data_IF_314361921750
#
_entry.id   IF_314361921750
#
_cell.length_a   1.000
_cell.length_b   1.000
_cell.length_c   1.000
_cell.angle_alpha   90.00
_cell.angle_beta   90.00
_cell.angle_gamma   90.00
#
_symmetry.space_group_name_H-M   'P 1'
#
loop_
_entity.id
_entity.type
_entity.pdbx_description
1 polymer ?
#
# COMPACT_ATOMS: atom_id res chain seq x y z
N UNK A 1 13.45 7.49 103.66
CA UNK A 1 13.78 8.54 104.13
C UNK A 1 15.10 9.09 103.78
N UNK A 2 15.88 8.67 104.16
CA UNK A 2 17.42 8.76 103.85
C UNK A 2 18.06 9.26 102.74
N UNK A 3 17.72 8.41 101.33
CA UNK A 3 18.00 8.68 100.03
C UNK A 3 17.30 9.73 99.42
N UNK A 4 16.16 9.58 99.66
CA UNK A 4 15.72 11.31 98.87
C UNK A 4 16.34 12.44 99.04
N UNK A 5 16.73 12.40 99.85
CA UNK A 5 17.55 13.71 101.12
C UNK A 5 18.78 14.22 100.40
N UNK A 6 19.44 12.90 99.52
CA UNK A 6 21.08 12.90 99.33
C UNK A 6 20.11 13.34 97.75
N UNK A 7 19.33 12.74 97.02
CA UNK A 7 19.32 13.33 95.91
C UNK A 7 18.81 14.55 95.34
N UNK A 8 18.14 15.27 96.51
CA UNK A 8 18.03 16.74 96.68
C UNK A 8 19.19 17.13 96.47
N UNK A 9 20.49 16.69 97.41
CA UNK A 9 21.42 17.59 97.66
C UNK A 9 22.06 17.55 96.44
N UNK A 10 22.27 16.68 95.85
CA UNK A 10 22.86 16.18 94.70
C UNK A 10 22.42 16.98 93.56
N UNK A 11 21.13 16.92 93.14
CA UNK A 11 20.20 17.94 92.21
C UNK A 11 20.69 19.80 92.45
N UNK A 12 20.45 20.12 93.97
CA UNK A 12 20.77 21.51 94.46
C UNK A 12 22.20 21.87 94.04
N UNK A 13 23.41 20.86 94.03
CA UNK A 13 25.03 21.05 93.53
C UNK A 13 24.93 21.04 92.10
N UNK A 14 24.46 20.28 91.22
CA UNK A 14 24.22 20.21 89.83
C UNK A 14 23.48 21.41 89.50
N UNK A 15 22.29 22.00 89.89
CA UNK A 15 21.96 23.27 89.38
C UNK A 15 22.75 24.39 89.69
N UNK A 16 23.71 24.60 90.63
CA UNK A 16 24.25 25.41 91.03
C UNK A 16 25.49 25.42 90.34
N UNK A 17 26.39 24.04 90.08
CA UNK A 17 27.35 24.41 88.77
C UNK A 17 26.37 25.03 87.99
N UNK A 18 25.93 25.08 87.31
CA UNK A 18 25.01 25.40 86.11
C UNK A 18 24.54 26.59 86.23
N UNK A 19 24.61 27.85 87.12
CA UNK A 19 24.42 29.25 87.59
C UNK A 19 22.80 29.15 86.98
N UNK A 20 21.79 28.31 87.51
CA UNK A 20 20.81 28.47 87.48
C UNK A 20 20.04 29.12 88.75
N UNK A 21 19.07 30.35 88.61
CA UNK A 21 18.92 30.62 89.87
C UNK A 21 17.28 29.71 90.66
N UNK A 22 17.60 28.82 91.57
CA UNK A 22 16.85 27.78 92.56
C UNK A 22 16.63 28.12 93.64
N UNK A 23 15.12 27.69 94.40
CA UNK A 23 14.81 28.16 95.34
C UNK A 23 14.85 26.24 96.70
N UNK A 24 15.94 26.44 97.24
CA UNK A 24 16.47 25.39 98.17
C UNK A 24 15.62 24.57 98.73
N UNK A 25 14.50 25.77 99.52
CA UNK A 25 13.05 24.89 100.50
C UNK A 25 12.47 24.06 99.53
N UNK A 26 11.97 24.96 98.26
CA UNK A 26 10.70 24.12 97.56
C UNK A 26 11.33 23.11 96.91
N UNK A 27 12.43 22.73 96.51
CA UNK A 27 13.37 21.52 95.80
C UNK A 27 13.05 20.43 97.55
N UNK A 28 13.55 20.87 98.27
CA UNK A 28 13.43 20.36 99.50
C UNK A 28 11.99 19.73 99.71
N UNK A 29 11.10 20.42 99.35
CA UNK A 29 9.79 20.16 100.21
C UNK A 29 9.02 18.92 98.94
N UNK A 30 9.50 19.32 97.46
CA UNK A 30 8.95 18.07 96.06
C UNK A 30 9.18 17.08 96.35
N UNK A 31 10.83 16.86 97.49
CA UNK A 31 11.13 15.31 97.55
C UNK A 31 10.91 15.02 98.99
N UNK A 32 9.95 15.44 99.65
CA UNK A 32 9.73 15.34 100.82
C UNK A 32 7.86 14.38 100.97
N UNK A 33 7.32 14.72 99.76
CA UNK A 33 6.38 14.39 99.46
C UNK A 33 6.25 13.04 98.68
N UNK A 34 5.78 11.75 99.02
CA UNK A 34 6.36 10.38 98.81
C UNK A 34 5.57 10.09 97.56
N UNK A 35 4.64 11.24 96.98
CA UNK A 35 4.08 10.74 95.36
C UNK A 35 5.05 11.47 94.42
N UNK A 36 5.15 12.55 94.90
CA UNK A 36 6.12 13.72 93.62
C UNK A 36 7.77 13.21 93.77
N UNK A 37 8.24 12.95 94.65
CA UNK A 37 9.14 12.17 95.10
C UNK A 37 9.90 10.88 93.82
N UNK A 38 8.71 10.18 93.62
CA UNK A 38 9.13 9.30 92.77
C UNK A 38 8.97 9.94 91.54
N UNK A 39 8.33 10.61 90.89
CA UNK A 39 8.94 11.39 88.99
C UNK A 39 9.74 12.56 89.85
N UNK A 40 10.00 13.00 90.41
CA UNK A 40 11.11 13.77 90.64
C UNK A 40 12.59 13.09 90.64
N UNK A 41 12.40 11.82 91.13
CA UNK A 41 13.48 10.85 90.88
C UNK A 41 14.22 10.65 89.39
N UNK A 42 12.72 10.36 89.11
CA UNK A 42 12.93 9.92 87.49
C UNK A 42 13.26 11.08 86.74
N UNK A 43 12.62 12.15 86.61
CA UNK A 43 13.08 13.42 85.75
C UNK A 43 14.60 13.86 86.67
N UNK A 44 14.94 13.70 87.50
CA UNK A 44 16.12 13.99 87.86
C UNK A 44 17.18 13.13 86.84
N UNK A 45 17.02 11.70 87.32
CA UNK A 45 17.62 10.60 86.41
C UNK A 45 18.17 11.18 84.67
N UNK A 46 16.77 11.82 83.82
CA UNK A 46 16.69 12.05 82.46
C UNK A 46 17.13 13.14 82.58
N UNK A 47 17.33 14.33 83.53
CA UNK A 47 18.36 15.24 83.06
C UNK A 47 19.77 15.14 83.70
N UNK A 48 20.01 14.26 84.32
CA UNK A 48 21.57 14.28 84.20
C UNK A 48 22.04 13.21 83.62
N UNK A 49 20.75 12.14 82.73
CA UNK A 49 21.63 11.73 81.47
C UNK A 49 21.42 12.60 79.89
N UNK A 50 21.08 13.96 80.42
CA UNK A 50 21.26 15.00 79.54
C UNK A 50 22.34 15.31 79.62
N UNK A 51 23.30 15.02 80.39
CA UNK A 51 24.95 15.54 80.65
C UNK A 51 25.66 15.40 79.07
N UNK A 52 25.31 13.99 78.94
CA UNK A 52 25.78 12.82 78.03
C UNK A 52 25.48 13.24 76.60
N UNK A 53 24.61 14.55 76.55
CA UNK A 53 24.20 14.97 74.78
C UNK A 53 24.96 16.36 74.67
N UNK A 54 25.06 16.89 76.28
CA UNK A 54 25.57 18.39 75.53
C UNK A 54 27.16 17.92 75.68
N UNK A 55 28.02 17.15 75.77
CA UNK A 55 29.31 16.39 76.06
C UNK A 55 29.50 16.28 74.31
N UNK A 56 28.41 15.03 73.57
CA UNK A 56 28.38 14.53 72.69
C UNK A 56 28.02 16.46 71.70
N UNK A 57 27.31 16.91 72.10
CA UNK A 57 27.94 18.18 71.15
C UNK A 57 28.84 19.03 70.77
N UNK A 58 29.50 19.35 71.92
CA UNK A 58 30.72 19.79 72.31
C UNK A 58 31.60 19.31 71.80
N UNK A 59 31.95 17.99 71.64
CA UNK A 59 32.94 17.19 71.27
C UNK A 59 32.20 16.90 68.95
N UNK A 60 31.29 16.89 68.94
CA UNK A 60 30.35 17.28 67.55
C UNK A 60 30.90 18.40 66.51
N UNK A 61 30.78 19.51 67.70
CA UNK A 61 31.05 20.75 67.31
C UNK A 61 33.29 21.05 67.52
N UNK A 62 33.27 20.29 68.08
CA UNK A 62 34.95 20.74 68.07
C UNK A 62 35.56 19.68 67.09
N UNK A 63 34.94 18.74 66.89
CA UNK A 63 35.59 17.71 65.41
C UNK A 63 35.27 18.33 64.14
N UNK A 64 34.58 19.60 64.29
CA UNK A 64 34.08 20.34 63.09
C UNK A 64 32.98 19.33 61.89
N UNK A 65 32.66 17.92 62.92
CA UNK A 65 31.40 17.09 61.80
C UNK A 65 30.17 17.75 61.56
N UNK A 66 29.70 18.79 62.13
CA UNK A 66 28.99 19.66 62.41
C UNK A 66 28.72 20.77 61.08
N UNK A 67 30.37 21.11 61.09
CA UNK A 67 29.77 22.14 59.73
C UNK A 67 30.53 21.06 58.80
N UNK A 68 30.60 20.15 58.51
CA UNK A 68 30.90 18.96 57.58
C UNK A 68 29.07 18.49 56.75
N UNK A 69 28.27 18.39 57.89
CA UNK A 69 26.83 17.76 57.97
C UNK A 69 26.53 18.86 57.30
N UNK A 70 26.93 20.11 57.82
CA UNK A 70 25.97 21.00 57.28
C UNK A 70 26.12 21.59 55.92
N UNK A 71 27.35 21.62 55.42
CA UNK A 71 27.86 21.66 54.52
C UNK A 71 27.71 20.59 53.16
N UNK A 72 27.33 19.41 53.49
CA UNK A 72 27.08 18.52 52.86
C UNK A 72 25.30 17.80 52.70
N UNK A 73 24.10 18.50 53.29
CA UNK A 73 23.17 18.81 53.28
C UNK A 73 22.62 19.50 52.03
N UNK A 74 21.96 17.78 51.64
CA UNK A 74 21.19 19.29 50.34
C UNK A 74 19.84 19.32 50.28
N UNK A 75 19.86 21.02 50.02
CA UNK A 75 19.09 21.94 51.35
C UNK A 75 17.47 21.82 51.51
N UNK A 76 17.26 20.38 50.58
CA UNK A 76 15.54 20.30 50.61
C UNK A 76 15.20 19.19 51.19
N UNK A 77 16.43 18.13 51.97
CA UNK A 77 16.06 16.88 52.25
C UNK A 77 15.71 16.88 54.25
N UNK A 78 16.07 18.15 54.41
CA UNK A 78 16.39 18.27 56.04
C UNK A 78 15.32 19.75 56.61
N UNK A 79 15.00 20.17 54.96
CA UNK A 79 13.80 21.55 55.53
C UNK A 79 12.83 20.98 56.19
N UNK A 80 12.29 21.94 56.76
CA UNK A 80 10.70 20.90 57.28
C UNK A 80 10.07 21.46 56.00
N UNK A 81 9.07 20.61 55.95
CA UNK A 81 8.32 20.75 54.41
C UNK A 81 6.84 21.24 54.39
N UNK A 82 7.67 22.84 54.10
CA UNK A 82 6.38 24.09 54.13
C UNK A 82 5.26 23.87 52.76
N UNK A 83 3.66 24.08 53.88
CA UNK A 83 2.85 24.16 53.33
C UNK A 83 2.72 24.95 51.90
N UNK A 84 3.74 25.81 51.31
CA UNK A 84 3.83 26.35 50.21
C UNK A 84 4.04 25.41 49.33
N UNK A 85 5.26 24.20 49.59
CA UNK A 85 5.49 23.35 48.87
C UNK A 85 4.84 21.95 49.01
N UNK A 86 3.78 21.92 49.74
CA UNK A 86 2.46 21.24 49.97
C UNK A 86 1.62 21.77 48.74
N UNK A 87 1.52 23.37 48.81
CA UNK A 87 0.33 23.68 47.56
C UNK A 87 0.71 23.72 46.32
N UNK A 88 2.32 23.97 45.74
CA UNK A 88 2.72 23.72 44.78
C UNK A 88 2.53 22.46 44.26
N UNK A 89 3.01 21.64 45.24
CA UNK A 89 2.95 20.07 44.85
C UNK A 89 1.45 19.74 44.48
N UNK A 90 0.22 19.94 45.10
CA UNK A 90 -1.19 20.01 44.65
C UNK A 90 -1.50 20.57 43.84
N UNK A 91 -1.09 21.55 43.48
CA UNK A 91 -1.17 22.57 41.83
C UNK A 91 -0.52 22.00 40.69
N UNK A 92 0.44 21.43 40.63
CA UNK A 92 0.93 20.39 39.65
C UNK A 92 0.35 18.93 39.89
N UNK A 93 0.26 18.42 40.81
CA UNK A 93 -0.87 17.21 40.59
C UNK A 93 -2.16 17.44 40.21
N UNK A 94 -2.60 18.68 40.24
CA UNK A 94 -4.19 18.97 40.21
C UNK A 94 -3.76 19.60 38.44
N UNK A 95 -3.01 20.09 37.95
CA UNK A 95 -2.53 20.42 36.51
C UNK A 95 -2.72 19.27 35.65
N UNK A 96 -1.50 18.40 36.13
CA UNK A 96 -1.00 16.92 35.39
C UNK A 96 -2.65 16.10 35.32
N UNK A 97 -3.67 15.80 36.47
CA UNK A 97 -4.74 15.38 36.75
C UNK A 97 -5.55 15.56 35.58
N UNK A 98 -5.74 17.71 35.28
CA UNK A 98 -6.72 17.99 34.33
C UNK A 98 -6.18 17.32 32.92
N UNK A 99 -5.04 17.70 32.80
CA UNK A 99 -4.33 16.82 31.60
C UNK A 99 -4.36 15.70 31.10
N UNK A 100 -4.28 14.98 32.13
CA UNK A 100 -4.23 13.28 31.84
C UNK A 100 -5.88 13.28 31.43
N UNK A 101 -6.98 14.04 32.05
CA UNK A 101 -8.67 14.10 31.90
C UNK A 101 -8.93 14.57 30.68
N UNK A 102 -7.94 15.84 30.04
CA UNK A 102 -7.78 16.25 29.05
C UNK A 102 -7.92 14.84 28.08
N UNK A 103 -6.48 14.41 28.17
CA UNK A 103 -6.15 13.37 27.27
C UNK A 103 -7.42 11.84 27.32
N UNK A 104 -7.43 12.01 28.26
CA UNK A 104 -8.35 10.68 28.00
C UNK A 104 -9.71 10.93 27.21
N UNK A 105 -10.07 11.98 27.50
CA UNK A 105 -11.38 12.56 26.54
C UNK A 105 -11.30 12.44 25.30
N UNK A 106 -9.81 13.08 24.62
CA UNK A 106 -9.35 12.84 23.62
C UNK A 106 -9.09 11.41 22.84
N UNK A 107 -8.42 10.46 23.98
CA UNK A 107 -8.66 8.72 23.48
C UNK A 107 -10.21 8.38 23.75
N UNK A 108 -10.97 8.74 24.18
CA UNK A 108 -11.96 7.95 24.35
C UNK A 108 -13.09 8.70 23.02
N UNK A 109 -13.00 9.83 22.31
CA UNK A 109 -13.67 10.58 21.10
C UNK A 109 -12.94 9.80 19.87
N UNK A 110 -11.39 9.53 20.08
CA UNK A 110 -10.73 8.81 18.65
C UNK A 110 -11.20 7.30 18.94
N UNK A 111 -11.21 6.10 19.61
CA UNK A 111 -11.80 5.14 20.14
C UNK A 111 -13.44 5.38 19.62
N UNK A 112 -14.56 6.02 20.43
CA UNK A 112 -15.54 6.31 19.46
C UNK A 112 -15.58 6.78 17.88
N UNK A 113 -14.41 7.17 17.33
CA UNK A 113 -14.35 7.92 15.86
C UNK A 113 -14.11 6.30 15.07
N UNK A 114 -12.88 5.67 15.90
CA UNK A 114 -12.65 4.50 15.03
C UNK A 114 -13.75 3.51 14.70
N UNK A 115 -14.61 2.95 16.04
CA UNK A 115 -15.82 2.27 15.77
C UNK A 115 -16.77 2.73 14.75
N UNK A 116 -16.73 3.93 14.77
CA UNK A 116 -17.94 4.00 13.44
C UNK A 116 -17.24 4.66 12.54
N UNK A 117 -15.91 4.58 12.07
CA UNK A 117 -15.61 4.22 11.05
C UNK A 117 -15.52 2.68 10.59
N UNK A 118 -15.17 1.75 11.76
CA UNK A 118 -15.35 0.38 11.18
C UNK A 118 -16.61 -0.16 11.00
N UNK A 119 -17.74 0.26 11.45
CA UNK A 119 -19.36 0.19 11.25
C UNK A 119 -19.17 0.81 9.79
N UNK A 120 -19.38 1.95 9.51
CA UNK A 120 -19.26 2.08 8.26
C UNK A 120 -18.34 1.47 7.44
N UNK A 121 -17.25 0.84 7.27
CA UNK A 121 -16.39 0.17 6.57
C UNK A 121 -17.60 -1.13 6.44
N UNK A 122 -18.18 -2.04 7.43
CA UNK A 122 -18.69 -3.12 7.43
C UNK A 122 -20.36 -2.30 6.34
N UNK A 123 -20.40 -1.32 6.38
CA UNK A 123 -22.17 -1.35 5.76
C UNK A 123 -21.25 -0.98 4.31
N UNK A 124 -20.29 -0.31 3.77
CA UNK A 124 -19.49 0.26 2.78
C UNK A 124 -19.81 -1.45 2.37
N UNK A 125 -18.74 -2.55 2.62
CA UNK A 125 -18.46 -4.05 2.66
C UNK A 125 -19.76 -4.52 1.71
N UNK A 126 -20.76 -4.53 2.86
CA UNK A 126 -22.06 -5.04 2.63
C UNK A 126 -23.01 -4.81 1.36
N UNK A 127 -22.65 -3.36 1.23
CA UNK A 127 -23.45 -2.63 -0.17
C UNK A 127 -22.70 -3.04 -1.74
N UNK A 128 -20.89 -3.01 -1.23
CA UNK A 128 -20.36 -3.44 -2.59
C UNK A 128 -20.42 -5.23 -2.79
N UNK A 129 -20.78 -5.55 -1.89
CA UNK A 129 -21.02 -7.46 -1.93
C UNK A 129 -22.59 -7.80 -2.23
N UNK A 130 -23.30 -6.81 -2.12
CA UNK A 130 -24.59 -6.85 -2.78
C UNK A 130 -24.37 -6.41 -4.20
N UNK A 131 -23.94 -4.89 -4.89
CA UNK A 131 -24.16 -4.85 -5.74
C UNK A 131 -23.41 -6.16 -6.38
N UNK A 132 -22.17 -6.70 -6.70
CA UNK A 132 -21.45 -7.45 -6.83
C UNK A 132 -22.20 -8.80 -7.32
N UNK A 133 -22.82 -8.92 -6.39
CA UNK A 133 -24.20 -10.24 -6.32
C UNK A 133 -25.25 -9.75 -7.39
N UNK A 134 -25.57 -8.62 -7.44
CA UNK A 134 -26.79 -7.87 -8.65
C UNK A 134 -26.37 -7.93 -9.92
N UNK A 135 -24.59 -7.48 -10.08
CA UNK A 135 -24.04 -7.65 -11.41
C UNK A 135 -24.09 -9.41 -11.66
N UNK A 136 -23.50 -10.13 -11.36
CA UNK A 136 -23.49 -11.51 -11.38
C UNK A 136 -25.07 -11.88 -11.41
N UNK A 137 -25.85 -11.92 -10.96
CA UNK A 137 -27.47 -12.28 -11.58
C UNK A 137 -27.53 -11.56 -12.82
N UNK A 138 -27.68 -10.53 -12.80
CA UNK A 138 -27.60 -9.77 -13.92
C UNK A 138 -26.46 -10.69 -15.23
N UNK A 139 -25.78 -11.13 -15.23
CA UNK A 139 -24.68 -11.49 -15.71
C UNK A 139 -25.24 -12.60 -16.43
N UNK A 140 -25.58 -13.49 -15.46
CA UNK A 140 -26.46 -14.73 -15.30
C UNK A 140 -27.59 -15.08 -15.97
N UNK A 141 -28.72 -14.08 -15.71
CA UNK A 141 -29.82 -13.62 -16.50
C UNK A 141 -29.71 -13.30 -18.30
N UNK A 142 -28.61 -12.54 -18.38
CA UNK A 142 -28.66 -12.07 -19.72
C UNK A 142 -27.79 -13.15 -20.49
N UNK A 143 -26.82 -14.03 -19.87
CA UNK A 143 -26.08 -15.52 -20.26
C UNK A 143 -27.49 -16.23 -20.74
N UNK A 144 -28.20 -16.75 -19.74
CA UNK A 144 -29.07 -17.44 -20.17
C UNK A 144 -30.03 -16.92 -21.16
N UNK A 145 -30.52 -15.86 -21.36
CA UNK A 145 -31.55 -14.98 -22.41
C UNK A 145 -30.72 -15.61 -23.89
N UNK A 146 -28.86 -14.87 -23.83
CA UNK A 146 -28.59 -15.47 -24.96
C UNK A 146 -28.03 -16.91 -25.33
N UNK A 147 -28.26 -18.02 -24.40
CA UNK A 147 -28.03 -19.04 -24.15
C UNK A 147 -28.56 -19.69 -25.28
N UNK A 148 -27.91 -20.35 -26.59
CA UNK A 148 -28.54 -20.85 -27.42
C UNK A 148 -29.53 -21.15 -28.19
N UNK A 149 -30.74 -20.95 -27.50
CA UNK A 149 -32.23 -20.77 -27.45
C UNK A 149 -32.67 -19.83 -28.88
N UNK A 150 -32.35 -18.47 -29.09
CA UNK A 150 -32.87 -17.37 -29.48
C UNK A 150 -31.48 -17.36 -30.89
N UNK A 151 -30.50 -17.32 -30.39
CA UNK A 151 -29.33 -17.78 -31.66
C UNK A 151 -29.54 -18.87 -32.64
N UNK A 152 -29.77 -19.98 -31.69
CA UNK A 152 -30.12 -21.03 -33.58
C UNK A 152 -31.21 -20.96 -33.38
N UNK A 153 -32.83 -20.23 -32.89
CA UNK A 153 -33.65 -19.71 -33.93
C UNK A 153 -33.73 -18.76 -35.04
N UNK A 154 -33.07 -17.39 -34.49
CA UNK A 154 -32.78 -16.91 -35.48
C UNK A 154 -31.60 -17.61 -36.75
N UNK A 155 -30.67 -17.96 -36.24
CA UNK A 155 -30.47 -19.08 -37.49
C UNK A 155 -31.04 -19.77 -38.22
N UNK A 156 -31.69 -20.51 -37.63
CA UNK A 156 -32.71 -21.39 -38.32
C UNK A 156 -33.55 -20.19 -39.20
N UNK A 157 -34.42 -19.68 -38.72
CA UNK A 157 -35.33 -18.93 -39.75
C UNK A 157 -34.50 -17.86 -40.79
N UNK A 158 -32.95 -17.76 -40.55
CA UNK A 158 -31.82 -16.86 -41.59
C UNK A 158 -31.79 -18.09 -42.45
N UNK A 159 -31.65 -19.25 -42.00
CA UNK A 159 -31.34 -20.21 -43.06
C UNK A 159 -32.22 -20.55 -44.07
N UNK A 160 -33.48 -20.55 -43.59
CA UNK A 160 -34.69 -21.06 -44.37
C UNK A 160 -35.70 -19.92 -45.15
N UNK A 161 -34.68 -18.59 -44.93
CA UNK A 161 -34.87 -17.67 -45.70
C UNK A 161 -34.01 -17.16 -47.00
N UNK A 162 -32.47 -17.83 -46.95
CA UNK A 162 -31.49 -17.82 -47.49
C UNK A 162 -31.99 -18.66 -48.66
N UNK A 163 -32.20 -20.25 -48.09
CA UNK A 163 -32.71 -20.90 -49.01
C UNK A 163 -34.33 -20.50 -49.90
N UNK A 164 -34.79 -19.67 -49.26
CA UNK A 164 -36.26 -19.29 -50.23
C UNK A 164 -35.59 -18.28 -51.21
N UNK A 165 -34.43 -17.54 -50.86
CA UNK A 165 -34.41 -16.31 -51.88
C UNK A 165 -33.59 -16.74 -52.43
N UNK A 166 -32.75 -18.14 -52.53
CA UNK A 166 -32.21 -18.77 -53.56
C UNK A 166 -32.87 -19.46 -54.71
N UNK A 167 -34.19 -20.33 -53.81
CA UNK A 167 -34.85 -20.71 -54.95
C UNK A 167 -35.81 -19.47 -56.08
N UNK A 168 -35.87 -18.93 -55.11
CA UNK A 168 -36.75 -17.84 -55.86
C UNK A 168 -35.54 -16.70 -56.56
N UNK A 169 -34.11 -16.61 -56.68
CA UNK A 169 -33.58 -16.46 -57.96
C UNK A 169 -33.39 -17.04 -58.37
N UNK A 170 -32.83 -18.30 -58.76
CA UNK A 170 -33.17 -19.47 -59.29
C UNK A 170 -34.34 -19.37 -60.33
N UNK A 171 -35.52 -19.17 -59.96
CA UNK A 171 -36.74 -19.49 -60.58
C UNK A 171 -37.01 -18.24 -61.40
N UNK A 172 -36.23 -17.22 -61.21
CA UNK A 172 -36.26 -15.65 -61.67
C UNK A 172 -35.35 -15.72 -62.85
N UNK A 173 -34.22 -16.47 -62.43
CA UNK A 173 -33.10 -16.25 -63.27
C UNK A 173 -34.21 -18.00 -64.44
N UNK A 174 -34.48 -18.88 -64.09
CA UNK A 174 -34.88 -19.57 -65.46
C UNK A 174 -36.23 -18.75 -66.04
N UNK A 175 -36.69 -18.03 -65.21
CA UNK A 175 -37.92 -16.71 -66.03
C UNK A 175 -36.79 -16.85 -67.55
N UNK A 176 -36.24 -15.84 -66.75
CA UNK A 176 -35.16 -14.76 -67.75
C UNK A 176 -34.67 -15.26 -69.19
N UNK A 177 -33.68 -17.08 -68.33
CA UNK A 177 -33.57 -17.85 -69.35
C UNK A 177 -34.77 -17.85 -70.85
N UNK A 178 -35.90 -18.69 -70.27
CA UNK A 178 -36.87 -18.76 -70.86
C UNK A 178 -37.26 -17.73 -71.72
N UNK A 179 -36.98 -16.42 -71.47
CA UNK A 179 -37.82 -15.39 -71.97
C UNK A 179 -36.06 -14.49 -73.38
N UNK A 180 -35.16 -15.16 -72.53
CA UNK A 180 -33.91 -15.36 -73.37
C UNK A 180 -34.20 -16.21 -74.40
N UNK A 181 -33.96 -17.57 -74.14
CA UNK A 181 -34.47 -18.56 -74.96
C UNK A 181 -35.40 -18.53 -76.13
N UNK A 182 -36.09 -17.85 -75.57
CA UNK A 182 -37.71 -17.24 -76.24
C UNK A 182 -37.17 -16.19 -77.62
N UNK A 183 -36.21 -15.45 -77.19
CA UNK A 183 -36.12 -13.91 -77.77
C UNK A 183 -34.56 -14.39 -78.82
N UNK A 184 -33.57 -15.32 -78.15
CA UNK A 184 -33.20 -15.45 -79.47
C UNK A 184 -33.63 -17.01 -80.46
N UNK A 185 -34.67 -17.47 -80.12
CA UNK A 185 -35.54 -18.29 -81.00
C UNK A 185 -36.63 -17.35 -81.88
N UNK A 186 -37.12 -16.47 -81.52
CA UNK A 186 -37.64 -15.35 -82.45
C UNK A 186 -36.49 -14.18 -82.64
N UNK A 187 -35.32 -14.22 -82.71
CA UNK A 187 -34.33 -13.35 -83.42
C UNK A 187 -33.54 -14.45 -84.20
N UNK A 188 -33.76 -16.03 -84.24
CA UNK A 188 -33.07 -16.96 -85.29
C UNK A 188 -34.19 -16.58 -86.09
N UNK A 189 -35.27 -16.80 -85.96
CA UNK A 189 -36.56 -16.57 -86.69
C UNK A 189 -36.38 -15.74 -87.89
N UNK A 190 -36.12 -14.37 -87.18
CA UNK A 190 -35.64 -13.25 -88.19
C UNK A 190 -34.81 -12.80 -88.69
N UNK A 191 -33.44 -13.55 -88.01
CA UNK A 191 -32.58 -13.11 -88.69
C UNK A 191 -32.19 -14.68 -90.03
N UNK A 192 -32.92 -15.84 -89.65
CA UNK A 192 -33.77 -16.89 -90.58
C UNK A 192 -34.12 -16.27 -91.98
N UNK A 193 -35.53 -14.95 -91.61
CA UNK A 193 -35.48 -14.12 -92.48
C UNK A 193 -34.86 -13.13 -93.32
N UNK A 194 -33.95 -12.00 -92.85
CA UNK A 194 -33.03 -11.42 -92.83
C UNK A 194 -31.57 -11.98 -93.10
N UNK A 195 -31.50 -12.45 -94.10
CA UNK A 195 -30.14 -13.07 -95.18
C UNK A 195 -29.36 -11.93 -94.95
N UNK A 196 -28.07 -12.13 -94.73
CA UNK A 196 -27.01 -11.20 -94.44
C UNK A 196 -26.86 -9.81 -95.00
N UNK A 197 -27.89 -8.69 -94.55
CA UNK A 197 -27.59 -7.19 -95.02
C UNK A 197 -26.04 -7.02 -95.50
N UNK A 198 -26.05 -7.04 -96.88
CA UNK A 198 -24.57 -6.63 -97.03
C UNK A 198 -23.99 -5.90 -96.56
N UNK A 199 -24.37 -4.68 -96.16
CA UNK A 199 -23.79 -3.98 -95.50
C UNK A 199 -23.16 -3.40 -94.06
N UNK A 200 -23.36 -4.38 -93.11
CA UNK A 200 -22.67 -4.80 -91.74
C UNK A 200 -21.92 -5.20 -91.94
N UNK A 201 -21.73 -6.30 -92.93
CA UNK A 201 -20.90 -7.08 -93.50
C UNK A 201 -19.34 -6.66 -94.00
N UNK A 202 -19.61 -5.21 -94.84
CA UNK A 202 -19.18 -4.44 -95.41
C UNK A 202 -18.65 -3.27 -94.55
N UNK A 203 -19.43 -2.91 -93.26
CA UNK A 203 -18.87 -1.83 -92.39
C UNK A 203 -17.74 -2.60 -91.33
N UNK A 204 -17.93 -3.87 -91.15
CA UNK A 204 -17.08 -4.95 -90.08
C UNK A 204 -15.86 -5.10 -91.38
N UNK A 205 -15.87 -5.59 -92.44
CA UNK A 205 -14.47 -5.39 -93.38
C UNK A 205 -14.04 -3.98 -93.67
N UNK A 206 -14.43 -3.02 -93.72
CA UNK A 206 -14.08 -1.45 -93.96
C UNK A 206 -13.47 -1.23 -92.76
N UNK A 207 -14.22 -1.23 -91.50
CA UNK A 207 -13.29 -0.60 -90.28
C UNK A 207 -12.25 -1.52 -89.69
N UNK A 208 -12.30 -3.16 -90.06
CA UNK A 208 -10.69 -4.09 -90.18
C UNK A 208 -9.81 -3.86 -91.02
N UNK A 209 -10.28 -3.20 -92.54
CA UNK A 209 -9.11 -2.59 -93.52
C UNK A 209 -8.78 -1.26 -92.72
N UNK A 210 -9.66 -0.51 -92.34
CA UNK A 210 -9.09 1.11 -91.89
C UNK A 210 -8.05 0.42 -90.32
N UNK A 211 -7.98 0.09 -89.98
CA UNK A 211 -7.65 -0.85 -88.68
C UNK A 211 -6.66 -1.01 -89.21
N UNK A 212 -6.19 -2.07 -89.92
CA UNK A 212 -4.94 -2.82 -90.77
C UNK A 212 -3.95 -1.53 -91.32
N UNK A 213 -4.82 -0.76 -92.20
CA UNK A 213 -3.92 0.76 -92.52
C UNK A 213 -3.48 1.40 -91.28
N UNK A 214 -3.88 1.72 -90.68
CA UNK A 214 -4.04 2.43 -89.69
C UNK A 214 -2.60 1.92 -88.63
N UNK A 215 -2.72 0.30 -88.48
CA UNK A 215 -1.49 -0.36 -87.55
C UNK A 215 -0.01 -0.36 -88.84
N UNK A 216 -0.32 -0.43 -90.17
CA UNK A 216 0.56 -0.61 -90.74
C UNK A 216 1.02 0.95 -91.46
N UNK A 217 0.58 1.94 -91.10
CA UNK A 217 1.26 3.34 -91.49
C UNK A 217 2.04 3.34 -89.73
N UNK A 218 1.81 2.96 -88.86
CA UNK A 218 2.38 3.10 -87.18
C UNK A 218 3.38 2.52 -87.56
N UNK A 219 3.27 1.23 -87.81
CA UNK A 219 4.61 0.58 -88.13
C UNK A 219 5.67 1.11 -89.22
N UNK A 220 5.22 1.89 -90.41
CA UNK A 220 5.74 2.59 -91.45
C UNK A 220 6.66 3.52 -90.70
N UNK A 221 5.62 4.60 -90.00
CA UNK A 221 6.27 5.79 -89.05
C UNK A 221 7.40 5.21 -87.92
N UNK A 222 7.40 3.90 -87.68
CA UNK A 222 8.65 3.73 -86.54
C UNK A 222 9.96 3.25 -87.09
N UNK A 223 9.39 2.29 -88.67
CA UNK A 223 10.50 2.25 -89.60
C UNK A 223 11.04 3.30 -90.05
N UNK A 224 10.54 4.39 -90.30
CA UNK A 224 11.26 5.45 -91.42
C UNK A 224 11.97 6.13 -90.29
N UNK A 225 11.41 6.31 -89.06
CA UNK A 225 12.25 7.43 -87.69
C UNK A 225 13.47 6.50 -87.52
N UNK A 226 13.07 4.82 -87.29
CA UNK A 226 14.72 4.19 -87.32
C UNK A 226 15.71 4.53 -88.16
N UNK A 227 15.29 4.21 -89.46
CA UNK A 227 15.94 4.66 -90.85
C UNK A 227 16.74 5.87 -90.62
N UNK A 228 15.88 7.21 -90.10
CA UNK A 228 16.59 8.45 -89.99
C UNK A 228 17.93 8.22 -89.14
N UNK A 229 17.26 8.01 -87.98
CA UNK A 229 18.54 7.94 -86.54
C UNK A 229 19.21 6.61 -86.94
N UNK A 230 19.37 5.59 -87.50
CA UNK A 230 20.79 5.01 -87.99
C UNK A 230 21.15 5.32 -89.15
N UNK A 231 20.68 5.75 -90.63
CA UNK A 231 21.72 7.22 -91.18
C UNK A 231 22.28 8.64 -90.40
N UNK A 232 21.34 9.13 -89.29
CA UNK A 232 21.88 10.11 -89.08
C UNK A 232 23.10 9.68 -87.55
N UNK A 233 23.06 8.17 -87.42
CA UNK A 233 23.99 8.07 -86.16
C UNK A 233 25.39 7.85 -87.46
N UNK A 234 25.21 6.86 -88.61
CA UNK A 234 26.03 6.76 -89.33
C UNK A 234 26.82 7.63 -89.89
N UNK A 235 26.21 8.58 -90.12
CA UNK A 235 26.81 10.38 -90.45
C UNK A 235 27.83 10.71 -88.98
N UNK A 236 27.07 10.19 -87.89
CA UNK A 236 27.99 10.86 -86.84
C UNK A 236 29.01 9.95 -86.52
N UNK A 237 29.05 8.76 -86.76
CA UNK A 237 29.73 8.05 -86.96
C UNK A 237 30.88 8.12 -88.45
N UNK A 238 30.82 8.20 -89.33
CA UNK A 238 32.01 8.52 -90.05
C UNK A 238 32.34 10.44 -89.86
N UNK A 239 31.75 11.28 -89.24
CA UNK A 239 32.61 12.36 -87.95
C UNK A 239 33.82 11.76 -87.89
N UNK A 240 33.20 10.94 -86.81
CA UNK A 240 34.18 10.24 -85.65
C UNK A 240 34.96 9.64 -86.58
N UNK A 241 35.09 8.58 -87.60
CA UNK A 241 35.97 7.52 -87.94
C UNK A 241 37.01 8.40 -88.66
N UNK A 242 36.91 9.60 -88.90
CA UNK A 242 37.97 10.17 -89.19
C UNK A 242 38.99 10.21 -88.21
N UNK A 243 39.17 10.32 -87.27
CA UNK A 243 39.93 10.48 -86.03
C UNK A 243 40.82 9.51 -85.57
N UNK A 244 39.97 7.61 -85.68
CA UNK A 244 40.75 7.15 -84.94
C UNK A 244 40.61 5.75 -86.27
N UNK A 245 41.65 4.96 -85.99
CA UNK A 245 42.16 3.54 -86.28
C UNK A 245 41.97 2.31 -85.36
N UNK A 246 40.84 1.83 -85.04
CA UNK A 246 40.88 0.18 -84.73
C UNK A 246 39.71 -0.22 -85.38
N UNK A 247 40.19 -2.24 -85.45
CA UNK A 247 39.28 -2.69 -86.24
C UNK A 247 37.96 -3.61 -85.09
N UNK A 248 38.22 -3.42 -83.93
CA UNK A 248 36.89 -3.84 -82.94
C UNK A 248 35.40 -2.82 -82.79
N UNK A 249 35.42 -1.91 -83.63
CA UNK A 249 34.41 -1.21 -84.06
C UNK A 249 33.50 -2.15 -85.01
N UNK A 250 34.07 -3.02 -85.75
CA UNK A 250 33.39 -3.24 -86.84
C UNK A 250 32.48 -4.80 -86.37
N UNK A 251 33.02 -5.68 -84.97
CA UNK A 251 32.49 -6.91 -84.89
C UNK A 251 30.84 -6.22 -84.21
N UNK A 252 31.39 -5.08 -82.96
CA UNK A 252 29.91 -4.67 -82.56
C UNK A 252 28.67 -4.32 -83.52
N UNK A 253 29.49 -3.42 -84.27
CA UNK A 253 28.30 -2.94 -85.59
C UNK A 253 27.77 -4.31 -86.47
N UNK A 254 28.00 -5.24 -86.37
CA UNK A 254 27.93 -6.27 -87.18
C UNK A 254 26.72 -6.71 -86.27
N UNK A 255 27.51 -6.93 -84.94
CA UNK A 255 26.12 -7.23 -83.72
C UNK A 255 24.71 -6.59 -83.50
N UNK A 256 24.68 -5.21 -83.71
CA UNK A 256 23.75 -4.05 -83.59
C UNK A 256 22.74 -4.10 -85.17
N UNK A 257 23.71 -4.17 -86.27
CA UNK A 257 23.13 -4.21 -87.39
C UNK A 257 21.95 -5.91 -87.42
N UNK A 258 22.52 -6.94 -86.85
CA UNK A 258 21.98 -7.86 -86.74
C UNK A 258 20.72 -7.86 -85.99
N UNK A 259 20.58 -7.08 -84.71
CA UNK A 259 19.72 -6.74 -83.37
C UNK A 259 18.93 -5.93 -84.28
N UNK A 260 19.09 -4.70 -85.36
CA UNK A 260 18.43 -3.72 -86.01
C UNK A 260 17.53 -4.57 -87.11
N UNK A 261 18.05 -5.82 -87.83
CA UNK A 261 17.36 -6.61 -88.40
C UNK A 261 16.35 -7.38 -87.62
N UNK A 262 16.51 -8.11 -86.49
CA UNK A 262 15.62 -8.90 -85.87
C UNK A 262 14.41 -7.48 -85.39
N UNK A 263 14.66 -6.09 -85.38
CA UNK A 263 14.00 -5.43 -84.35
C UNK A 263 12.57 -5.00 -85.71
N UNK A 264 13.13 -4.82 -86.99
CA UNK A 264 11.90 -4.14 -88.06
C UNK A 264 10.76 -5.75 -88.25
N UNK A 265 10.95 -7.09 -88.22
CA UNK A 265 9.67 -7.73 -88.13
C UNK A 265 9.26 -7.99 -86.49
N UNK A 266 9.65 -7.22 -85.69
CA UNK A 266 9.18 -7.64 -84.03
C UNK A 266 7.89 -6.47 -84.04
N UNK A 267 8.37 -5.31 -84.98
CA UNK A 267 7.40 -3.82 -85.09
C UNK A 267 6.36 -4.25 -85.45
N UNK A 268 6.25 -5.15 -86.79
CA UNK A 268 5.17 -5.24 -87.26
C UNK A 268 4.55 -6.64 -86.56
N UNK A 269 5.19 -7.71 -85.87
CA UNK A 269 4.55 -8.68 -84.95
C UNK A 269 3.77 -7.92 -83.69
N UNK A 270 4.22 -6.33 -83.67
CA UNK A 270 3.56 -5.81 -82.31
C UNK A 270 2.22 -5.12 -82.86
N UNK A 271 2.03 -4.70 -84.08
CA UNK A 271 1.10 -3.99 -84.90
C UNK A 271 0.06 -4.87 -85.02
N UNK A 272 0.22 -6.02 -85.17
CA UNK A 272 -0.96 -7.66 -85.03
C UNK A 272 -1.34 -7.79 -83.71
N UNK A 273 -0.40 -7.56 -82.66
CA UNK A 273 -0.77 -8.03 -81.81
C UNK A 273 -2.03 -7.07 -80.61
N UNK A 274 -1.64 -5.44 -81.07
CA UNK A 274 -2.09 -4.84 -80.78
C UNK A 274 -3.91 -4.45 -81.21
N UNK A 275 -4.18 -5.14 -82.40
CA UNK A 275 -5.31 -5.50 -83.08
C UNK A 275 -6.53 -6.04 -81.79
N UNK A 276 -6.15 -6.58 -80.56
CA UNK A 276 -6.92 -7.86 -79.73
C UNK A 276 -7.03 -7.20 -78.74
N UNK A 277 -6.78 -6.11 -77.58
CA UNK A 277 -6.87 -5.81 -76.32
C UNK A 277 -7.62 -4.99 -75.28
N UNK A 278 -7.93 -4.09 -75.56
CA UNK A 278 -7.94 -2.52 -74.95
C UNK A 278 -8.59 -2.05 -73.98
N UNK A 279 -10.14 -2.55 -73.38
CA UNK A 279 -10.78 -2.18 -72.39
C UNK A 279 -10.61 -2.71 -70.87
N UNK A 280 -11.12 -1.91 -70.15
CA UNK A 280 -11.75 -2.01 -68.56
C UNK A 280 -10.50 -1.91 -67.50
N UNK A 281 -11.29 -0.92 -66.39
CA UNK A 281 -11.00 -1.29 -64.87
C UNK A 281 -10.94 0.91 -64.16
N UNK A 282 -11.78 1.29 -63.44
CA UNK A 282 -11.00 1.74 -62.52
C UNK A 282 -11.88 2.51 -60.93
N UNK A 283 -11.85 2.27 -59.67
CA UNK A 283 -12.17 3.39 -58.78
C UNK A 283 -12.87 2.60 -57.69
N UNK A 284 -12.48 3.55 -56.34
CA UNK A 284 -13.03 3.69 -54.96
C UNK A 284 -12.10 4.34 -53.95
N UNK A 285 -12.42 5.13 -52.88
CA UNK A 285 -11.69 5.69 -51.50
C UNK A 285 -12.41 5.86 -50.49
N UNK A 286 -12.03 6.48 -49.39
CA UNK A 286 -11.98 5.88 -47.56
C UNK A 286 -12.13 7.27 -46.99
N UNK A 287 -12.47 6.49 -45.32
CA UNK A 287 -12.69 7.63 -44.78
C UNK A 287 -12.48 8.27 -43.22
N UNK A 288 -12.49 9.07 -42.30
CA UNK A 288 -12.00 9.44 -41.14
C UNK A 288 -13.07 9.99 -39.99
N UNK A 289 -11.92 10.62 -38.92
CA UNK A 289 -12.43 11.06 -37.56
C UNK A 289 -11.68 10.78 -36.63
N UNK A 290 -11.14 11.78 -35.90
CA UNK A 290 -10.30 11.78 -34.54
C UNK A 290 -10.47 13.07 -34.13
N UNK A 291 -10.42 13.24 -32.90
CA UNK A 291 -10.19 14.41 -31.75
C UNK A 291 -10.05 15.09 -30.29
N UNK A 292 -10.98 13.61 -29.58
CA UNK A 292 -11.83 13.62 -28.25
C UNK A 292 -10.47 13.18 -26.90
N UNK A 293 -9.68 13.15 -27.16
CA UNK A 293 -9.01 12.67 -26.13
C UNK A 293 -7.97 13.67 -25.03
N UNK A 294 -8.11 14.76 -24.97
CA UNK A 294 -7.29 15.66 -24.04
C UNK A 294 -8.13 15.92 -22.32
N UNK A 295 -9.51 15.73 -22.33
CA UNK A 295 -9.62 16.31 -20.92
C UNK A 295 -9.64 15.22 -20.09
N UNK A 296 -10.02 14.32 -20.33
CA UNK A 296 -10.39 12.89 -19.37
C UNK A 296 -8.82 12.80 -18.49
N UNK A 297 -7.56 13.24 -18.93
CA UNK A 297 -6.25 12.91 -18.23
C UNK A 297 -6.68 13.68 -16.90
N UNK A 298 -6.72 14.99 -16.57
CA UNK A 298 -6.66 15.43 -15.64
C UNK A 298 -7.50 14.98 -14.62
N UNK A 299 -8.53 14.95 -14.81
CA UNK A 299 -9.59 14.72 -13.74
C UNK A 299 -9.28 13.36 -12.79
N UNK A 300 -8.48 12.06 -14.14
CA UNK A 300 -8.09 10.72 -13.52
C UNK A 300 -7.16 11.01 -12.34
N UNK A 301 -6.63 12.33 -12.41
CA UNK A 301 -5.02 12.25 -11.68
C UNK A 301 -5.47 12.57 -10.03
N UNK A 302 -7.01 13.92 -10.45
CA UNK A 302 -7.84 14.28 -8.87
C UNK A 302 -8.17 13.07 -7.94
N UNK A 303 -8.82 12.09 -8.74
CA UNK A 303 -9.72 10.56 -8.50
C UNK A 303 -8.37 9.93 -7.63
N UNK A 304 -7.43 9.79 -8.16
CA UNK A 304 -6.40 8.82 -8.02
C UNK A 304 -5.78 9.36 -7.03
N UNK A 305 -5.67 10.59 -6.72
CA UNK A 305 -5.08 11.49 -5.33
C UNK A 305 -6.22 11.18 -4.25
N UNK A 306 -7.30 11.19 -3.92
CA UNK A 306 -8.63 10.54 -3.18
C UNK A 306 -8.85 8.90 -3.15
N UNK A 307 -8.16 8.43 -3.71
CA UNK A 307 -8.58 6.85 -3.76
C UNK A 307 -9.48 6.54 -4.49
N UNK A 308 -10.45 7.03 -5.43
CA UNK A 308 -11.68 7.29 -6.13
C UNK A 308 -11.56 6.57 -7.25
N UNK A 309 -12.19 5.53 -7.87
CA UNK A 309 -12.10 5.42 -9.02
C UNK A 309 -12.91 6.25 -10.36
N UNK A 310 -12.61 6.58 -11.61
CA UNK A 310 -13.61 7.46 -12.47
C UNK A 310 -14.82 6.28 -12.76
N UNK A 311 -14.85 5.17 -12.77
CA UNK A 311 -15.93 4.70 -13.16
C UNK A 311 -17.16 5.07 -11.53
N UNK A 312 -16.51 4.70 -10.64
CA UNK A 312 -17.55 5.03 -9.29
C UNK A 312 -18.04 6.37 -9.67
N UNK A 313 -17.60 7.41 -10.41
CA UNK A 313 -17.68 8.43 -9.93
C UNK A 313 -18.53 9.62 -11.33
N UNK A 314 -18.66 8.75 -12.61
CA UNK A 314 -18.95 9.19 -13.70
C UNK A 314 -20.02 8.00 -14.62
N UNK A 315 -19.67 6.80 -13.81
CA UNK A 315 -20.57 5.78 -14.29
C UNK A 315 -21.25 5.13 -12.51
N UNK A 316 -21.94 6.02 -11.65
CA UNK A 316 -22.93 5.44 -10.60
C UNK A 316 -24.02 4.60 -10.94
N UNK A 317 -24.28 3.54 -10.45
CA UNK A 317 -25.55 2.74 -11.05
C UNK A 317 -26.91 3.96 -10.54
N UNK A 318 -26.91 4.54 -9.74
CA UNK A 318 -27.87 5.38 -9.65
C UNK A 318 -27.21 6.68 -9.68
N UNK A 319 -28.45 7.52 -10.20
CA UNK A 319 -28.05 9.33 -10.48
C UNK A 319 -27.46 9.76 -9.50
N UNK A 320 -27.62 9.87 -7.81
CA UNK A 320 -26.69 10.71 -7.15
C UNK A 320 -25.82 9.86 -6.64
N UNK A 321 -25.39 8.72 -6.66
CA UNK A 321 -24.47 7.67 -6.08
C UNK A 321 -22.49 8.45 -6.23
N UNK A 322 -22.30 8.52 -7.18
CA UNK A 322 -21.20 9.21 -7.42
C UNK A 322 -21.10 10.84 -6.83
N UNK A 323 -22.15 11.08 -6.51
CA UNK A 323 -22.03 12.44 -5.53
C UNK A 323 -21.83 12.28 -4.12
N UNK A 324 -22.70 11.20 -3.43
CA UNK A 324 -22.50 10.56 -2.01
C UNK A 324 -21.21 10.03 -1.88
N UNK A 325 -20.23 9.67 -3.03
CA UNK A 325 -18.74 9.11 -2.66
C UNK A 325 -18.22 10.20 -2.38
N UNK A 326 -18.26 11.09 -3.45
CA UNK A 326 -17.33 12.27 -3.44
C UNK A 326 -17.17 12.90 -1.91
N UNK A 327 -18.77 13.24 -1.48
CA UNK A 327 -19.39 13.80 0.55
C UNK A 327 -18.40 12.99 1.10
N UNK A 328 -18.54 11.58 1.30
CA UNK A 328 -18.15 10.64 2.19
C UNK A 328 -16.60 10.84 2.24
N UNK A 329 -15.99 10.94 1.30
CA UNK A 329 -14.59 10.89 0.73
C UNK A 329 -14.19 12.20 1.73
N UNK A 330 -14.90 13.20 1.66
CA UNK A 330 -14.67 14.68 2.10
C UNK A 330 -14.67 14.56 3.07
N UNK A 331 -15.45 14.02 3.65
CA UNK A 331 -15.82 13.50 5.36
C UNK A 331 -14.78 13.11 6.03
N UNK A 332 -14.42 11.86 5.77
CA UNK A 332 -13.49 11.29 6.64
C UNK A 332 -12.13 12.28 6.07
N UNK A 333 -12.01 12.63 4.96
CA UNK A 333 -10.26 13.60 5.24
C UNK A 333 -10.35 14.70 6.54
N UNK A 334 -11.83 15.30 6.81
CA UNK A 334 -12.68 16.25 7.67
C UNK A 334 -11.81 15.56 9.06
N UNK A 335 -12.98 14.11 9.37
CA UNK A 335 -12.11 13.77 10.57
C UNK A 335 -11.00 12.85 10.74
N UNK A 336 -10.10 12.59 9.51
CA UNK A 336 -8.85 12.28 10.03
C UNK A 336 -8.08 13.64 10.04
N UNK A 337 -8.17 14.87 10.00
CA UNK A 337 -7.19 15.97 10.21
C UNK A 337 -7.70 16.77 11.36
N UNK A 338 -9.10 16.30 12.12
CA UNK A 338 -9.52 16.81 12.90
C UNK A 338 -8.82 15.97 14.38
N UNK A 339 -8.61 14.74 13.65
CA UNK A 339 -7.88 13.94 14.87
C UNK A 339 -6.73 13.99 14.92
N UNK A 340 -5.87 14.09 13.95
CA UNK A 340 -4.48 14.65 13.94
C UNK A 340 -4.23 15.93 14.91
N UNK A 341 -4.79 17.15 14.46
CA UNK A 341 -4.62 18.08 15.90
C UNK A 341 -4.79 17.73 16.98
N UNK A 342 -6.02 16.82 17.03
CA UNK A 342 -5.75 16.89 18.52
C UNK A 342 -4.87 16.08 18.85
N UNK A 343 -4.17 14.97 18.41
CA UNK A 343 -2.83 14.21 18.82
C UNK A 343 -1.56 15.14 19.65
N UNK A 344 -1.61 16.53 18.32
CA UNK A 344 -0.55 17.29 18.65
C UNK A 344 -0.72 18.02 20.10
N UNK A 345 -1.63 18.50 20.31
CA UNK A 345 -2.48 19.83 21.53
C UNK A 345 -2.27 19.25 23.05
N UNK A 346 -0.90 18.04 23.08
CA UNK A 346 -1.05 17.36 24.57
C UNK A 346 0.13 16.94 24.92
N UNK A 347 1.24 17.18 25.22
CA UNK A 347 2.63 16.73 25.61
C UNK A 347 2.17 16.24 26.45
N UNK A 348 1.75 15.55 27.18
CA UNK A 348 1.54 14.37 28.37
C UNK A 348 3.27 14.77 29.55
N UNK A 349 4.33 14.33 28.61
CA UNK A 349 5.21 13.88 29.25
C UNK A 349 5.65 15.14 30.17
N UNK A 350 5.46 16.33 30.19
CA UNK A 350 6.36 17.53 30.64
C UNK A 350 5.33 17.24 31.99
N UNK A 351 4.33 17.40 31.71
CA UNK A 351 3.23 17.33 33.06
C UNK A 351 3.48 16.20 33.89
N UNK A 352 3.87 14.88 33.61
CA UNK A 352 3.87 13.93 34.02
C UNK A 352 5.69 13.70 34.82
N UNK A 353 6.84 14.44 33.97
CA UNK A 353 7.88 14.46 34.86
C UNK A 353 7.45 15.64 36.12
N UNK A 354 7.14 16.94 36.07
CA UNK A 354 6.37 17.57 37.06
C UNK A 354 6.28 16.71 38.31
N UNK A 355 5.04 15.64 37.96
CA UNK A 355 4.13 15.11 38.70
C UNK A 355 5.61 13.60 39.31
N UNK A 356 6.09 13.28 38.94
CA UNK A 356 6.68 11.99 39.39
C UNK A 356 8.09 12.84 40.06
N UNK A 357 8.08 13.90 39.86
CA UNK A 357 9.54 14.64 40.78
C UNK A 357 8.68 15.37 42.12
N UNK A 358 7.64 15.74 42.08
CA UNK A 358 6.70 15.67 43.20
C UNK A 358 6.14 14.58 43.82
N UNK A 359 5.92 13.28 43.29
CA UNK A 359 5.38 12.18 44.10
C UNK A 359 7.01 11.92 44.55
N UNK A 360 7.87 11.97 44.07
CA UNK A 360 9.39 11.51 44.88
C UNK A 360 9.44 12.38 46.07
N UNK A 361 9.17 13.74 46.03
CA UNK A 361 9.85 14.46 47.29
C UNK A 361 8.45 14.00 48.18
N UNK A 362 7.50 14.18 48.15
CA UNK A 362 6.63 14.13 49.03
C UNK A 362 6.62 12.48 49.78
N UNK A 363 7.02 11.71 49.27
CA UNK A 363 7.40 10.06 49.31
C UNK A 363 8.78 9.79 50.53
N UNK A 364 10.11 11.18 50.00
CA UNK A 364 11.24 11.07 50.49
C UNK A 364 10.68 11.89 52.28
N UNK A 365 9.81 13.00 51.97
CA UNK A 365 9.49 13.54 53.46
C UNK A 365 8.64 12.66 54.26
N UNK A 366 7.48 12.13 53.54
CA UNK A 366 7.03 10.78 54.37
C UNK A 366 7.80 10.13 54.81
N UNK A 367 8.44 9.64 53.87
CA UNK A 367 9.75 8.29 54.69
C UNK A 367 10.88 8.81 55.98
N UNK A 368 11.21 9.94 55.62
CA UNK A 368 12.04 10.92 56.41
C UNK A 368 11.69 10.84 58.14
N UNK A 369 10.49 10.70 58.19
CA UNK A 369 9.98 10.20 60.05
C UNK A 369 9.52 8.58 59.88
N UNK A 370 9.99 7.67 59.04
CA UNK A 370 9.76 6.88 59.35
C UNK A 370 11.02 5.62 60.21
N UNK A 371 11.43 6.18 61.13
CA UNK A 371 12.60 5.39 61.89
C UNK A 371 12.33 4.51 62.39
N UNK A 372 10.89 3.68 62.74
CA UNK A 372 10.36 2.72 63.25
C UNK A 372 10.56 1.71 62.40
N UNK A 373 10.86 1.32 61.17
CA UNK A 373 11.14 0.01 60.35
C UNK A 373 12.32 -0.76 60.67
N UNK A 374 13.66 0.06 61.10
CA UNK A 374 14.72 -1.24 61.35
C UNK A 374 14.30 -1.97 62.61
N UNK A 375 13.14 -2.25 63.56
CA UNK A 375 13.61 -2.73 64.95
C UNK A 375 12.56 -4.07 64.22
N UNK A 376 11.72 -4.89 63.51
CA UNK A 376 10.86 -5.69 63.27
C UNK A 376 11.18 -6.94 62.57
N UNK A 377 12.75 -6.94 62.06
CA UNK A 377 13.11 -8.54 62.02
C UNK A 377 12.84 -9.36 63.39
N UNK A 378 11.90 -10.02 63.55
CA UNK A 378 12.29 -10.96 64.87
C UNK A 378 13.26 -12.46 64.26
N UNK A 379 14.27 -11.99 65.45
CA UNK A 379 15.08 -13.37 65.45
C UNK A 379 14.73 -14.57 65.06
N UNK A 380 13.76 -14.96 65.69
CA UNK A 380 13.01 -16.17 65.32
C UNK A 380 12.49 -16.76 64.08
N UNK A 381 12.35 -15.74 63.30
CA UNK A 381 12.06 -16.05 61.77
C UNK A 381 13.17 -16.46 61.19
N UNK A 382 14.45 -15.81 61.59
CA UNK A 382 16.06 -15.93 60.61
C UNK A 382 16.49 -17.31 61.50
N UNK A 383 16.20 -17.70 62.28
CA UNK A 383 16.36 -19.00 62.94
C UNK A 383 15.86 -20.60 61.88
N UNK A 384 14.50 -20.05 61.75
CA UNK A 384 13.34 -20.58 61.18
C UNK A 384 13.86 -20.82 59.69
N UNK A 385 14.70 -19.81 58.58
CA UNK A 385 14.97 -19.62 57.24
C UNK A 385 16.46 -20.36 57.47
N UNK A 386 17.17 -20.89 58.71
CA UNK A 386 18.54 -21.08 58.56
C UNK A 386 18.35 -22.63 58.61
N UNK A 387 17.02 -23.53 59.61
CA UNK A 387 16.88 -24.65 59.82
C UNK A 387 16.07 -24.99 58.52
N UNK A 388 15.34 -24.47 57.69
CA UNK A 388 14.79 -24.82 56.20
C UNK A 388 16.22 -24.97 55.20
N UNK A 389 16.86 -24.16 55.18
CA UNK A 389 17.83 -24.36 54.67
C UNK A 389 19.00 -24.92 55.11
N UNK A 390 19.33 -26.06 56.10
CA UNK A 390 19.90 -27.18 56.31
C UNK A 390 19.23 -28.02 55.67
N UNK A 391 17.74 -28.00 56.05
CA UNK A 391 16.86 -29.20 55.30
C UNK A 391 16.97 -29.27 53.61
N UNK A 392 16.91 -28.05 53.50
CA UNK A 392 17.03 -28.21 52.11
C UNK A 392 18.01 -28.97 51.02
N UNK A 393 19.51 -28.61 51.86
CA UNK A 393 20.85 -28.92 51.79
C UNK A 393 20.70 -30.24 51.74
N UNK A 394 20.48 -30.96 52.90
CA UNK A 394 20.18 -32.67 53.13
C UNK A 394 19.25 -33.25 52.12
N UNK A 395 18.30 -32.43 51.49
CA UNK A 395 17.33 -33.70 50.71
C UNK A 395 18.13 -33.49 49.39
N UNK A 396 19.11 -32.36 48.97
CA UNK A 396 20.07 -31.88 47.77
C UNK A 396 20.60 -33.29 47.73
N UNK A 397 21.61 -33.36 48.89
CA UNK A 397 22.71 -33.80 49.00
C UNK A 397 22.03 -35.25 49.15
N UNK A 398 20.67 -35.75 49.22
CA UNK A 398 19.99 -37.31 49.02
C UNK A 398 19.83 -38.10 47.52
N UNK A 399 19.56 -36.42 46.78
CA UNK A 399 19.30 -36.27 45.32
C UNK A 399 20.65 -36.97 45.08
N UNK A 400 21.61 -36.21 44.86
CA UNK A 400 22.60 -36.56 44.47
C UNK A 400 23.18 -37.36 44.68
N UNK A 401 23.02 -38.18 45.49
CA UNK A 401 23.24 -39.68 45.79
C UNK A 401 22.74 -41.32 45.40
N UNK A 402 21.57 -40.87 44.66
CA UNK A 402 20.18 -41.69 44.12
C UNK A 402 20.81 -41.83 42.64
N UNK A 403 21.61 -42.83 42.44
CA UNK A 403 21.90 -43.52 41.21
C UNK A 403 20.49 -43.87 40.24
N UNK A 404 20.08 -42.94 39.32
CA UNK A 404 19.46 -43.00 38.29
C UNK A 404 19.49 -43.90 37.15
N UNK A 405 21.10 -44.20 37.07
CA UNK A 405 21.16 -45.39 36.22
C UNK A 405 20.48 -46.85 36.66
N UNK A 406 20.47 -47.06 37.80
CA UNK A 406 20.02 -48.12 38.23
C UNK A 406 18.65 -48.27 37.85
N UNK A 407 18.08 -46.75 37.74
CA UNK A 407 16.15 -47.09 37.64
C UNK A 407 15.99 -47.25 36.33
N UNK A 408 16.42 -47.12 35.09
CA UNK A 408 16.45 -47.03 34.38
C UNK A 408 17.41 -48.32 32.96
N UNK A 409 17.73 -49.33 34.02
CA UNK A 409 17.68 -50.68 33.25
C UNK A 409 16.81 -51.32 32.65
N UNK A 410 16.50 -51.81 31.60
CA UNK A 410 15.60 -52.21 31.19
C UNK A 410 15.56 -53.98 31.32
N UNK A 411 14.40 -54.27 32.65
CA UNK A 411 14.22 -56.07 32.61
C UNK A 411 14.22 -56.85 31.33
N UNK A 412 15.17 -57.67 31.45
CA UNK A 412 15.44 -58.30 30.00
C UNK A 412 14.05 -59.60 30.19
N UNK A 413 13.18 -59.55 31.56
CA UNK A 413 11.92 -60.60 31.56
C UNK A 413 10.97 -59.70 30.64
N UNK A 414 11.13 -58.46 30.54
CA UNK A 414 9.92 -57.74 29.38
C UNK A 414 9.97 -57.71 28.49
N UNK A 415 11.66 -57.79 27.43
CA UNK A 415 11.34 -58.08 26.13
C UNK A 415 10.79 -59.49 25.70
N UNK A 416 11.65 -60.44 26.61
CA UNK A 416 11.06 -61.47 26.23
C UNK A 416 9.60 -61.95 26.53
N UNK A 417 8.67 -61.18 27.32
CA UNK A 417 7.47 -61.40 27.16
C UNK A 417 6.74 -60.07 25.71
N UNK A 418 7.04 -59.59 25.42
CA UNK A 418 6.77 -59.28 24.24
C UNK A 418 6.83 -59.81 22.99
N UNK A 419 8.06 -60.31 22.79
CA UNK A 419 8.53 -61.31 21.95
C UNK A 419 7.30 -62.34 22.00
N UNK A 420 6.80 -62.99 22.88
CA UNK A 420 6.00 -64.21 22.98
C UNK A 420 4.58 -63.48 23.05
N UNK A 421 4.02 -62.16 22.40
CA UNK A 421 2.84 -61.88 22.13
C UNK A 421 2.57 -61.35 20.97
N UNK A 422 3.66 -61.52 20.16
CA UNK A 422 3.45 -61.58 18.74
C UNK A 422 2.93 -59.85 17.89
N UNK A 423 3.45 -59.04 18.82
CA UNK A 423 3.09 -57.95 18.25
C UNK A 423 3.95 -56.74 17.84
N UNK A 424 4.18 -56.89 16.49
CA UNK A 424 5.23 -56.49 15.69
C UNK A 424 4.53 -55.80 13.90
#
# INVERSE_FOLDING_TARGET
MSQSNDLANTLIIALKDRDIPFNCAEIKSAFTDEKEATENETWSKISLQSTDYTSRYTNLESTGSLQNIINNLDTNADRPFLDEDLRKAINSLNASTAVIQKQRRVLASQCDNIDKELRRKAEREVRRNTGIEHLRQRYNSERQRTSAGEVRAVLKIESENTAADSKRILSTLAAWLKEDDRALADLERLGSGIGPTGDDASVVKRTSELSTILAHYLAEEIQYRLDRVYLENLRVGQTKASQNLDGVADEVSIALERELESLYPEIDMLAEMRRSIQPTLAYTPSAKRIDSVSESHALAAVLRRTGLSSESVFHPEDDNAGIDVLFDARHHMFDCLQNYGIAADAPLVTELISSDQTTRLLSSSLNVNSHVKTLLTSDTHEAKLFDLQLKLEHVQKGVEMLDLGVVFQPDRGQETFVERWGLA
#
